data_IF_764464875664
#
_entry.id   IF_764464875664
#
_cell.length_a   1.000
_cell.length_b   1.000
_cell.length_c   1.000
_cell.angle_alpha   90.00
_cell.angle_beta   90.00
_cell.angle_gamma   90.00
#
_symmetry.space_group_name_H-M   'P 1'
#
loop_
_entity.id
_entity.type
_entity.pdbx_description
1 polymer ?
#
# COMPACT_ATOMS: atom_id res chain seq x y z
N UNK A 1 12.73 7.74 11.91
CA UNK A 1 11.37 8.26 11.17
C UNK A 1 10.06 7.36 11.40
N UNK A 2 8.76 7.90 11.39
CA UNK A 2 7.83 6.96 11.95
C UNK A 2 7.37 6.96 9.84
N UNK A 3 6.69 5.38 9.91
CA UNK A 3 6.62 5.07 8.77
C UNK A 3 4.72 4.53 8.84
N UNK A 4 4.08 5.08 8.02
CA UNK A 4 2.84 4.26 8.39
C UNK A 4 2.31 2.88 6.69
N UNK A 5 2.10 1.99 6.92
CA UNK A 5 2.16 1.46 5.50
C UNK A 5 0.33 0.70 5.76
N UNK A 6 0.11 0.91 4.85
CA UNK A 6 -1.55 0.38 4.54
C UNK A 6 -1.68 -1.40 4.22
N UNK A 7 -1.89 -2.13 5.49
CA UNK A 7 -1.76 -3.43 5.68
C UNK A 7 -3.14 -4.10 4.76
N UNK A 8 -3.79 -3.44 4.55
CA UNK A 8 -5.38 -3.94 4.15
C UNK A 8 -5.79 -4.84 3.57
N UNK A 9 -4.68 -4.82 2.61
CA UNK A 9 -4.36 -6.15 1.43
C UNK A 9 -4.12 -7.60 2.29
N UNK A 10 -3.52 -7.53 3.08
CA UNK A 10 -3.11 -9.03 4.08
C UNK A 10 -4.59 -9.73 4.69
N UNK A 11 -5.56 -9.14 4.53
CA UNK A 11 -6.93 -9.98 4.52
C UNK A 11 -7.37 -10.99 3.18
N UNK A 12 -6.75 -10.91 2.03
CA UNK A 12 -6.72 -11.94 1.02
C UNK A 12 -5.77 -12.74 1.02
N UNK A 13 -5.79 -13.56 1.58
CA UNK A 13 -5.22 -14.74 1.79
C UNK A 13 -4.90 -15.56 0.91
N UNK A 14 -3.59 -16.01 0.41
CA UNK A 14 -3.21 -16.79 -1.24
C UNK A 14 -3.26 -15.99 -2.41
N UNK A 15 -3.73 -14.42 -1.91
CA UNK A 15 -3.27 -13.64 -2.92
C UNK A 15 -1.77 -12.92 -3.15
N UNK A 16 -1.45 -12.68 -4.22
CA UNK A 16 0.18 -12.29 -4.60
C UNK A 16 0.70 -11.11 -3.62
N UNK A 17 -0.98 -10.06 -3.88
CA UNK A 17 -0.56 -8.33 -3.07
C UNK A 17 -0.86 -8.84 -1.59
N UNK A 18 -1.53 -9.78 -1.33
CA UNK A 18 -1.69 -10.02 0.16
C UNK A 18 -0.70 -10.50 0.36
N UNK A 19 0.31 -11.85 0.06
CA UNK A 19 1.77 -12.39 0.70
C UNK A 19 2.87 -10.97 0.50
N UNK A 20 2.50 -10.42 -0.34
CA UNK A 20 3.76 -9.34 -0.48
C UNK A 20 3.74 -8.18 0.56
N UNK A 21 2.75 -8.08 0.97
CA UNK A 21 2.14 -6.97 1.81
C UNK A 21 2.72 -7.40 3.03
N UNK A 22 2.32 -8.85 3.50
CA UNK A 22 2.61 -9.52 5.26
C UNK A 22 4.41 -9.66 5.27
N UNK A 23 4.56 -10.31 3.92
CA UNK A 23 6.54 -10.44 3.79
C UNK A 23 7.07 -8.80 3.72
N UNK A 24 6.67 -8.17 3.01
CA UNK A 24 7.19 -6.91 3.30
C UNK A 24 7.10 -6.22 4.54
N UNK A 25 6.21 -6.45 5.17
CA UNK A 25 6.06 -5.88 6.72
C UNK A 25 6.69 -6.51 7.44
N UNK A 26 6.81 -8.22 7.39
CA UNK A 26 7.85 -8.98 8.12
C UNK A 26 9.06 -8.69 8.34
N UNK A 27 9.53 -8.56 7.02
CA UNK A 27 11.32 -8.26 6.85
C UNK A 27 11.55 -7.10 7.23
N UNK A 28 10.76 -5.48 6.87
CA UNK A 28 11.07 -4.65 7.22
C UNK A 28 11.24 -4.54 8.93
N UNK A 29 10.38 -5.31 9.42
CA UNK A 29 10.00 -5.30 11.19
C UNK A 29 11.31 -5.96 11.85
N UNK A 30 12.04 -7.03 10.81
CA UNK A 30 12.96 -7.88 10.89
C UNK A 30 14.57 -7.25 11.22
N UNK A 31 14.64 -6.72 9.79
CA UNK A 31 16.06 -5.81 9.74
C UNK A 31 16.09 -4.47 10.10
N UNK A 32 14.77 -3.91 10.13
CA UNK A 32 15.38 -2.54 10.80
C UNK A 32 14.98 -1.79 12.11
N UNK A 33 15.86 -1.55 12.74
CA UNK A 33 15.79 -0.86 14.34
C UNK A 33 15.62 0.71 14.48
N UNK A 34 15.74 1.47 13.60
CA UNK A 34 15.89 2.86 13.79
C UNK A 34 14.68 3.69 13.30
N UNK A 35 13.47 2.77 12.61
CA UNK A 35 12.15 3.53 12.20
C UNK A 35 10.74 2.98 13.20
N UNK A 36 10.29 3.43 13.28
CA UNK A 36 9.01 2.96 14.09
C UNK A 36 7.83 3.03 12.94
N UNK A 37 6.59 2.33 12.81
CA UNK A 37 6.29 1.60 12.14
C UNK A 37 4.67 1.51 12.74
N UNK A 38 3.88 1.97 11.46
CA UNK A 38 2.05 2.37 12.06
C UNK A 38 1.78 1.53 10.79
N UNK A 39 1.16 0.75 11.58
CA UNK A 39 0.16 0.01 10.28
C UNK A 39 -0.87 -0.12 10.50
N UNK A 40 -1.45 -0.09 9.50
CA UNK A 40 -3.08 0.59 9.24
C UNK A 40 -3.89 -0.48 8.57
N UNK A 41 -4.91 -1.08 9.24
CA UNK A 41 -5.47 -2.21 8.60
C UNK A 41 -7.33 -1.63 8.81
N UNK A 42 -7.62 -1.49 7.81
CA UNK A 42 -9.20 -1.31 7.57
C UNK A 42 -10.00 -2.36 6.80
N UNK A 43 -11.17 -3.04 7.29
CA UNK A 43 -12.28 -3.87 6.65
C UNK A 43 -13.35 -4.39 7.65
N UNK A 44 -14.38 -4.33 7.05
CA UNK A 44 -15.26 -4.95 8.17
C UNK A 44 -15.20 -6.38 8.50
N UNK A 45 -14.78 -6.86 7.68
CA UNK A 45 -14.54 -8.54 8.06
C UNK A 45 -13.10 -8.37 9.41
N UNK A 46 -13.50 -9.82 10.48
CA UNK A 46 -12.83 -9.44 10.99
C UNK A 46 -10.88 -9.33 10.98
N UNK A 47 -9.99 -8.99 11.55
CA UNK A 47 -8.61 -8.84 10.91
C UNK A 47 -8.50 -10.23 11.84
N UNK A 48 -7.72 -11.24 10.72
CA UNK A 48 -7.30 -12.79 11.06
C UNK A 48 -5.75 -12.23 11.45
N UNK A 49 -5.58 -11.82 12.54
CA UNK A 49 -4.06 -11.59 13.17
C UNK A 49 -3.32 -12.68 13.34
N UNK A 50 -3.80 -13.82 12.39
CA UNK A 50 -2.94 -15.41 12.37
C UNK A 50 -1.92 -15.31 11.07
N UNK A 51 -2.03 -13.90 10.47
CA UNK A 51 -1.11 -13.81 9.48
C UNK A 51 -0.06 -13.00 9.84
N UNK A 52 -0.25 -11.85 11.11
CA UNK A 52 0.93 -10.99 11.35
C UNK A 52 1.18 -11.69 12.84
N UNK A 53 1.83 -12.82 13.06
CA UNK A 53 2.58 -13.58 14.59
C UNK A 53 4.00 -12.46 14.21
N UNK A 54 3.68 -11.38 14.27
CA UNK A 54 5.36 -10.45 14.37
C UNK A 54 5.68 -10.48 15.88
N UNK A 55 4.67 -10.27 16.55
CA UNK A 55 5.38 -10.53 18.21
C UNK A 55 5.75 -11.80 18.74
N UNK A 56 5.75 -12.93 17.85
CA UNK A 56 5.83 -13.93 17.79
C UNK A 56 7.34 -14.31 17.69
N UNK A 57 7.74 -13.64 16.55
CA UNK A 57 8.86 -13.72 15.56
C UNK A 57 10.35 -13.35 16.31
N UNK A 58 10.72 -14.02 16.98
CA UNK A 58 11.97 -14.12 18.15
C UNK A 58 12.97 -12.74 17.39
N UNK A 59 12.99 -13.05 15.94
CA UNK A 59 13.69 -11.66 15.57
C UNK A 59 13.43 -10.55 15.63
N UNK A 60 11.84 -10.03 15.32
CA UNK A 60 11.45 -8.93 15.76
C UNK A 60 11.21 -8.71 17.48
N UNK A 61 12.52 -7.91 18.02
CA UNK A 61 13.09 -7.74 19.27
C UNK A 61 13.26 -5.93 19.62
N UNK A 62 13.50 -5.39 18.77
CA UNK A 62 13.95 -3.96 18.99
C UNK A 62 13.15 -3.23 17.89
N UNK A 63 12.60 -3.24 16.76
CA UNK A 63 11.45 -2.99 16.04
C UNK A 63 10.74 -2.06 17.00
N UNK A 64 10.32 -0.44 16.61
CA UNK A 64 9.05 -0.08 17.15
C UNK A 64 7.74 -0.55 15.96
N UNK A 65 6.55 -1.29 16.65
CA UNK A 65 5.70 -0.73 15.73
C UNK A 65 4.12 -0.81 16.50
N UNK A 66 3.64 -0.44 16.20
CA UNK A 66 2.35 -0.50 16.33
C UNK A 66 0.87 -0.47 15.27
N UNK A 67 0.23 -1.42 15.56
CA UNK A 67 -0.80 -1.62 14.57
C UNK A 67 -2.35 -1.17 14.95
N UNK A 68 -3.10 -0.08 14.07
CA UNK A 68 -4.18 0.59 14.13
C UNK A 68 -5.18 -0.56 13.53
N UNK A 69 -6.20 -1.01 13.49
CA UNK A 69 -7.19 -1.24 13.18
C UNK A 69 -8.58 -1.17 13.23
N UNK A 70 -9.15 -0.38 12.01
CA UNK A 70 -10.23 0.13 12.19
C UNK A 70 -11.58 -0.98 11.41
N UNK A 71 -12.74 -0.95 11.72
CA UNK A 71 -14.08 -1.92 11.19
C UNK A 71 -14.38 -0.79 9.76
N UNK A 72 -14.13 -0.47 9.29
CA UNK A 72 -14.37 0.30 7.95
C UNK A 72 -14.40 -0.13 6.75
N UNK A 73 -15.78 -0.17 6.05
CA UNK A 73 -15.48 -1.06 4.58
C UNK A 73 -14.34 -0.12 4.21
N UNK A 74 -13.70 -1.39 2.87
CA UNK A 74 -12.87 -0.58 2.25
C UNK A 74 -13.56 0.07 1.31
N UNK A 75 -15.07 0.01 0.47
CA UNK A 75 -15.83 0.45 -0.40
C UNK A 75 -15.79 1.86 -0.29
N UNK A 76 -15.91 2.01 1.72
CA UNK A 76 -16.03 3.35 2.28
C UNK A 76 -14.94 4.58 2.02
N UNK A 77 -13.38 3.43 2.20
CA UNK A 77 -12.41 4.57 2.51
C UNK A 77 -12.06 4.84 0.91
N UNK A 78 -12.16 3.74 -0.22
CA UNK A 78 -12.14 4.19 -1.69
C UNK A 78 -13.10 5.28 -1.71
N UNK A 79 -14.34 5.47 -1.29
CA UNK A 79 -14.83 6.42 -1.58
C UNK A 79 -14.42 7.68 -1.37
N UNK A 80 -14.21 8.13 0.31
CA UNK A 80 -13.40 9.00 0.95
C UNK A 80 -12.03 9.48 0.39
N UNK A 81 -10.89 8.06 0.09
CA UNK A 81 -10.09 9.02 -0.50
C UNK A 81 -9.84 8.82 -1.95
N UNK A 82 -10.62 8.19 -2.66
CA UNK A 82 -9.65 7.80 -4.18
C UNK A 82 -10.75 8.74 -5.33
N UNK A 83 -12.07 8.93 -4.28
CA UNK A 83 -13.17 10.08 -5.30
C UNK A 83 -13.07 11.15 -4.56
N UNK A 84 -13.68 11.16 -3.07
CA UNK A 84 -13.91 12.62 -2.41
C UNK A 84 -12.42 13.64 -2.00
N UNK A 85 -11.36 12.55 -2.08
CA UNK A 85 -9.96 12.86 -1.59
C UNK A 85 -9.94 13.60 -0.19
N UNK A 86 -10.61 13.39 0.91
CA UNK A 86 -10.78 13.97 2.17
C UNK A 86 -10.13 12.83 3.27
N UNK A 87 -10.30 13.33 4.54
CA UNK A 87 -9.35 12.68 5.63
C UNK A 87 -8.58 11.91 5.29
N UNK A 88 -7.07 12.96 5.82
CA UNK A 88 -6.22 12.50 5.57
C UNK A 88 -5.82 11.43 6.24
N UNK A 89 -4.87 10.49 5.95
CA UNK A 89 -4.60 8.96 6.99
C UNK A 89 -4.29 9.78 7.99
N UNK A 90 -3.48 10.70 8.47
CA UNK A 90 -2.96 10.81 9.66
C UNK A 90 -4.08 10.69 11.04
N UNK A 91 -5.09 11.61 10.60
CA UNK A 91 -6.26 11.21 12.00
C UNK A 91 -6.88 9.92 12.11
N UNK A 92 -6.50 8.93 11.37
CA UNK A 92 -6.54 7.39 12.00
C UNK A 92 -5.51 6.89 12.65
N UNK A 93 -4.40 7.17 12.17
CA UNK A 93 -2.78 6.48 12.77
C UNK A 93 -1.78 7.19 13.42
N UNK A 94 -2.74 8.71 13.34
CA UNK A 94 -0.96 10.26 14.32
C UNK A 94 -0.20 10.27 13.05
N UNK A 95 0.64 11.03 13.35
CA UNK A 95 1.30 11.54 12.74
C UNK A 95 2.55 10.63 11.73
N UNK A 96 2.76 10.50 10.64
CA UNK A 96 3.72 9.78 10.35
C UNK A 96 4.29 10.82 8.91
N UNK A 97 5.96 10.69 8.79
CA UNK A 97 6.74 11.43 8.04
C UNK A 97 6.78 10.45 6.66
N UNK A 98 6.63 9.21 6.48
CA UNK A 98 6.38 8.71 4.84
C UNK A 98 4.62 7.54 5.21
N UNK A 99 3.93 7.40 4.09
CA UNK A 99 2.85 6.71 4.50
C UNK A 99 3.36 5.58 2.58
N UNK A 100 2.86 4.27 3.01
CA UNK A 100 3.22 3.35 1.82
C UNK A 100 1.99 2.74 1.85
N UNK A 101 1.04 3.06 0.69
CA UNK A 101 0.28 2.44 -0.30
C UNK A 101 0.33 1.26 -0.62
N UNK A 102 -0.84 0.54 -0.74
CA UNK A 102 -0.86 -0.56 -1.88
C UNK A 102 -1.69 -0.38 -3.14
N UNK A 103 -2.42 -1.45 -3.36
CA UNK A 103 -3.29 -1.36 -4.60
C UNK A 103 -4.59 -0.54 -4.78
N UNK A 104 -5.51 -0.16 -3.54
CA UNK A 104 -6.67 -0.21 -3.86
C UNK A 104 -7.18 1.15 -3.35
N UNK A 105 -5.86 1.45 -2.21
CA UNK A 105 -6.21 2.73 -1.77
C UNK A 105 -5.29 4.01 -1.38
N UNK A 106 -5.61 5.32 -2.17
CA UNK A 106 -4.41 6.36 -2.13
C UNK A 106 -5.10 7.87 -1.41
N UNK A 107 -5.36 7.39 0.40
CA UNK A 107 -5.24 8.50 1.04
C UNK A 107 -4.79 9.77 1.27
N UNK A 108 -5.25 11.07 1.41
CA UNK A 108 -4.98 12.32 1.12
C UNK A 108 -3.50 12.04 2.31
N UNK A 109 -1.84 12.98 2.19
CA UNK A 109 -1.50 12.97 3.68
C UNK A 109 -1.49 14.74 4.22
N UNK A 110 -1.43 15.43 5.19
CA UNK A 110 -1.61 16.05 6.05
C UNK A 110 0.11 16.79 5.00
N UNK A 111 1.16 15.97 5.26
CA UNK A 111 2.69 16.08 5.29
C UNK A 111 3.36 15.12 5.10
N UNK A 112 3.09 13.51 5.51
CA UNK A 112 3.40 12.60 4.59
C UNK A 112 4.13 12.81 3.51
N UNK A 113 5.30 12.04 3.37
CA UNK A 113 5.48 11.72 2.09
C UNK A 113 4.86 10.31 1.32
N UNK A 114 4.55 10.24 -0.07
CA UNK A 114 3.95 9.43 -0.53
C UNK A 114 4.53 8.14 -1.08
N UNK A 115 4.18 7.01 -0.99
CA UNK A 115 5.02 5.68 -1.65
C UNK A 115 3.85 4.76 -1.61
N UNK A 116 3.86 4.04 -3.29
CA UNK A 116 3.11 3.43 -3.57
C UNK A 116 3.66 2.31 -4.39
N UNK A 117 3.28 1.02 -4.01
CA UNK A 117 3.74 -0.25 -4.88
C UNK A 117 2.45 -0.34 -6.17
N UNK A 118 3.01 -0.70 -7.52
CA UNK A 118 2.12 -1.23 -8.61
C UNK A 118 3.07 -2.56 -8.90
N UNK A 119 1.84 -3.30 -8.72
CA UNK A 119 2.16 -4.90 -9.07
C UNK A 119 2.45 -4.77 -10.17
N UNK A 120 1.06 -4.50 -11.21
CA UNK A 120 1.03 -4.40 -12.81
C UNK A 120 -0.30 -3.36 -12.95
N UNK A 121 -0.20 -2.95 -14.59
CA UNK A 121 -0.97 -2.05 -15.41
C UNK A 121 -1.72 -3.18 -16.42
N UNK A 122 -1.99 -4.40 -15.83
CA UNK A 122 -2.65 -4.85 -16.93
C UNK A 122 -4.21 -4.38 -16.75
N UNK A 123 -4.93 -4.03 -15.93
CA UNK A 123 -5.80 -3.45 -16.41
C UNK A 123 -6.37 -2.00 -16.94
N UNK A 124 -4.81 -1.37 -17.28
CA UNK A 124 -5.10 -0.94 -18.24
C UNK A 124 -4.16 -0.88 -19.41
N UNK A 125 -3.73 -2.00 -19.76
CA UNK A 125 -3.26 -2.76 -21.20
C UNK A 125 -4.57 -3.65 -21.68
N UNK A 126 -5.80 -4.46 -21.00
CA UNK A 126 -6.03 -5.14 -21.25
C UNK A 126 -7.69 -4.88 -20.84
N UNK A 127 -7.83 -3.31 -20.57
CA UNK A 127 -9.12 -3.01 -20.18
C UNK A 127 -10.69 -3.97 -20.46
N UNK A 128 -10.58 -4.49 -21.36
CA UNK A 128 -11.74 -5.50 -21.63
C UNK A 128 -11.75 -6.92 -20.93
N UNK A 129 -10.70 -7.09 -20.14
CA UNK A 129 -10.87 -8.47 -19.34
C UNK A 129 -11.02 -8.30 -18.03
N UNK A 130 -11.42 -6.98 -17.79
CA UNK A 130 -11.70 -6.81 -16.43
C UNK A 130 -12.80 -6.12 -16.20
N UNK A 131 -13.77 -6.05 -15.23
CA UNK A 131 -15.16 -5.44 -15.15
C UNK A 131 -15.30 -3.83 -14.69
N UNK A 132 -15.93 -3.40 -15.33
CA UNK A 132 -15.72 -1.72 -15.36
C UNK A 132 -15.36 -1.05 -13.96
N UNK A 133 -16.20 -1.66 -12.85
CA UNK A 133 -15.87 -1.23 -11.23
C UNK A 133 -14.39 -1.24 -10.86
N UNK A 134 -13.67 -2.38 -11.31
CA UNK A 134 -12.20 -2.79 -11.04
C UNK A 134 -11.52 -1.76 -11.68
N UNK A 135 -12.13 -2.19 -13.09
CA UNK A 135 -11.16 -0.34 -13.63
C UNK A 135 -10.97 0.91 -13.59
N UNK A 136 -12.53 1.36 -13.26
CA UNK A 136 -12.76 2.72 -12.27
C UNK A 136 -11.99 2.95 -11.05
N UNK A 137 -11.77 1.75 -10.13
CA UNK A 137 -11.60 2.10 -8.94
C UNK A 137 -9.81 1.71 -8.82
N UNK A 138 -8.96 1.14 -9.99
CA UNK A 138 -7.24 1.32 -9.66
C UNK A 138 -7.55 2.66 -10.79
N UNK A 139 -8.42 2.92 -11.66
CA UNK A 139 -7.88 3.96 -12.48
C UNK A 139 -7.83 5.28 -11.72
N UNK A 140 -8.68 5.47 -10.77
CA UNK A 140 -9.07 6.71 -9.56
C UNK A 140 -7.59 5.93 -9.07
N UNK A 141 -7.26 5.04 -8.30
CA UNK A 141 -6.68 5.42 -7.35
C UNK A 141 -5.00 5.71 -8.12
N UNK A 142 -4.92 4.88 -8.87
CA UNK A 142 -3.95 5.51 -9.80
C UNK A 142 -3.44 6.98 -10.30
N UNK A 143 -4.50 7.43 -10.38
CA UNK A 143 -4.83 8.92 -10.86
C UNK A 143 -3.97 10.10 -9.26
N UNK A 144 -4.56 9.60 -8.17
CA UNK A 144 -4.03 10.00 -7.11
C UNK A 144 -2.18 10.15 -7.11
N UNK A 145 -2.33 8.37 -6.97
CA UNK A 145 -0.63 8.09 -7.20
C UNK A 145 0.41 8.58 -8.16
N UNK A 146 -0.26 9.19 -9.05
CA UNK A 146 0.58 9.98 -10.17
C UNK A 146 1.08 11.27 -9.66
N UNK A 147 -0.40 11.73 -8.93
CA UNK A 147 -0.07 13.44 -8.57
C UNK A 147 0.92 13.69 -7.55
N UNK A 148 0.66 12.57 -6.33
CA UNK A 148 1.08 12.81 -4.86
C UNK A 148 2.49 11.44 -4.34
N UNK A 149 2.54 11.06 -5.22
CA UNK A 149 3.40 9.80 -4.64
C UNK A 149 4.94 10.53 -5.14
N UNK A 150 5.54 10.64 -4.55
CA UNK A 150 7.26 11.03 -4.14
C UNK A 150 7.52 9.86 -4.81
N UNK A 151 7.61 8.55 -4.42
CA UNK A 151 7.89 7.72 -4.72
C UNK A 151 7.47 6.37 -5.43
N UNK A 152 6.85 5.41 -6.86
CA UNK A 152 6.55 4.42 -6.61
C UNK A 152 7.36 3.10 -7.19
N UNK A 153 7.08 2.17 -6.09
CA UNK A 153 7.73 0.78 -6.59
C UNK A 153 6.84 -0.03 -7.35
N UNK A 154 8.11 -0.35 -8.19
CA UNK A 154 7.50 -1.74 -9.36
C UNK A 154 8.24 -3.16 -8.83
N UNK A 155 6.85 -4.02 -8.77
CA UNK A 155 7.74 -5.06 -9.21
C UNK A 155 8.48 -5.76 -9.69
N UNK A 156 8.77 -5.04 -11.00
CA UNK A 156 9.75 -6.09 -12.17
C UNK A 156 9.64 -4.74 -12.77
N UNK A 157 10.79 -4.58 -13.83
CA UNK A 157 11.33 -4.13 -14.60
C UNK A 157 10.20 -3.71 -16.28
N UNK A 158 9.36 -5.02 -15.88
CA UNK A 158 8.40 -5.16 -17.08
C UNK A 158 6.78 -3.72 -16.34
N UNK A 159 7.14 -3.61 -15.42
CA UNK A 159 5.73 -3.16 -15.00
C UNK A 159 6.60 -1.50 -14.64
N UNK A 160 7.91 -1.44 -14.52
CA UNK A 160 8.11 0.02 -14.52
C UNK A 160 8.44 0.24 -16.10
N UNK A 161 8.59 -0.38 -16.88
CA UNK A 161 8.30 -0.13 -18.50
C UNK A 161 6.93 0.56 -18.87
N UNK A 162 5.62 -0.20 -18.53
CA UNK A 162 4.50 -0.39 -18.52
C UNK A 162 3.87 1.25 -17.62
N UNK A 163 4.55 1.65 -16.51
CA UNK A 163 3.91 2.66 -16.10
C UNK A 163 4.91 4.04 -16.82
N UNK A 164 5.71 4.11 -17.74
CA UNK A 164 6.31 5.29 -18.02
C UNK A 164 5.92 5.21 -19.33
N UNK A 165 5.40 3.83 -20.07
CA UNK A 165 4.50 4.14 -21.08
C UNK A 165 2.85 4.12 -21.21
N UNK A 166 2.53 3.98 -20.21
CA UNK A 166 1.25 3.84 -19.94
C UNK A 166 0.45 4.76 -19.16
N UNK A 167 1.10 5.63 -18.38
CA UNK A 167 1.21 6.43 -17.63
C UNK A 167 2.13 7.92 -17.40
N UNK A 168 3.13 7.69 -18.02
CA UNK A 168 4.19 8.65 -18.49
C UNK A 168 4.83 9.07 -17.02
N UNK A 169 4.51 8.24 -16.14
CA UNK A 169 5.14 8.56 -15.02
C UNK A 169 7.21 8.65 -15.54
N UNK A 170 8.00 9.86 -14.77
CA UNK A 170 9.28 10.21 -15.16
C UNK A 170 10.06 8.79 -14.76
N UNK A 171 11.44 8.55 -14.65
CA UNK A 171 11.74 7.19 -14.57
C UNK A 171 12.61 6.96 -13.47
N UNK A 172 12.84 8.80 -13.08
CA UNK A 172 13.63 8.88 -11.58
C UNK A 172 12.13 8.92 -10.23
N UNK A 173 10.89 8.86 -10.41
CA UNK A 173 10.31 8.25 -9.80
C UNK A 173 10.26 6.50 -9.32
N UNK A 174 10.19 6.13 -10.15
CA UNK A 174 10.01 4.58 -10.64
C UNK A 174 11.40 3.65 -10.26
N UNK A 175 10.90 3.15 -8.90
CA UNK A 175 12.33 2.37 -8.40
C UNK A 175 11.51 1.03 -8.58
N UNK A 176 12.61 -0.18 -8.88
CA UNK A 176 12.23 -1.43 -9.30
C UNK A 176 12.77 -2.51 -7.96
N UNK A 177 11.57 -3.25 -7.55
CA UNK A 177 11.57 -3.58 -5.89
C UNK A 177 11.55 -5.07 -6.45
N UNK A 178 12.13 -6.07 -6.31
CA UNK A 178 11.77 -7.56 -6.44
C UNK A 178 10.98 -8.28 -5.53
N UNK A 179 10.19 -9.05 -5.98
CA UNK A 179 9.46 -10.06 -4.91
C UNK A 179 10.60 -10.87 -4.20
N UNK A 180 10.48 -11.24 -3.04
CA UNK A 180 11.09 -12.14 -2.15
C UNK A 180 10.73 -13.19 -2.64
N UNK A 181 11.35 -14.34 -2.25
CA UNK A 181 11.01 -16.17 -1.76
C UNK A 181 11.34 -16.45 -0.45
#
# INVERSE_FOLDING_TARGET
MKIGIDISQSIYEGTGVGEYTVRLVEKLLEIDEKNEYMLFFSNRKKFSIFNFQFSKNPKIRNTKYQIRIFRIPIQLLEFLWNRLHVFPIEWLIGDIDIFLSSDWLEPPTVRAKKITTIHDLSVLKFPDSYDKKIKSVHTRKLQWALKECDAILCDSEATKRDAMELLGIEKNKLHVVYLGI
#
